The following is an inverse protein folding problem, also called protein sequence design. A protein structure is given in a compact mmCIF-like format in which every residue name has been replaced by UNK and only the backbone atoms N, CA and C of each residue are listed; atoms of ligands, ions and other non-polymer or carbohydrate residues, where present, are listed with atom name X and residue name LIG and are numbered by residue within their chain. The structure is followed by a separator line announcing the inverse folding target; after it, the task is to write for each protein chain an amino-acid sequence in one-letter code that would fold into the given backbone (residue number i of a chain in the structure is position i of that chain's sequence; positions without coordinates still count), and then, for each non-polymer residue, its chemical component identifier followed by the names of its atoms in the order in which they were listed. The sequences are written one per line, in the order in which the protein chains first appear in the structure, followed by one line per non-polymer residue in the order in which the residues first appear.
data_IF_365992998781
#
_entry.id   IF_365992998781
#
_cell.length_a   1.000
_cell.length_b   1.000
_cell.length_c   1.000
_cell.angle_alpha   90.00
_cell.angle_beta   90.00
_cell.angle_gamma   90.00
#
_symmetry.space_group_name_H-M   'P 1'
#
loop_
_entity.id
_entity.type
_entity.pdbx_description
1 polymer ?
#
# COMPACT_ATOMS: atom_id res chain seq x y z
N UNK A 1 -23.88 11.40 67.14
CA UNK A 1 -24.77 9.70 67.23
C UNK A 1 -24.27 9.33 66.09
N UNK A 2 -23.20 8.33 66.24
CA UNK A 2 -22.67 6.97 64.93
C UNK A 2 -24.15 6.25 65.03
N UNK A 3 -24.26 6.03 63.19
CA UNK A 3 -25.13 4.72 63.01
C UNK A 3 -24.77 3.79 61.77
N UNK A 4 -24.06 3.03 61.77
CA UNK A 4 -23.62 2.08 61.18
C UNK A 4 -24.30 0.96 59.95
N UNK A 5 -23.12 0.49 59.13
CA UNK A 5 -23.78 -0.41 58.48
C UNK A 5 -24.81 -0.64 57.41
N UNK A 6 -24.64 -1.78 56.40
CA UNK A 6 -23.83 -2.20 56.07
C UNK A 6 -23.32 -2.46 54.33
N UNK A 7 -21.92 -3.09 54.30
CA UNK A 7 -21.24 -3.19 53.16
C UNK A 7 -21.82 -3.71 52.22
N UNK A 8 -22.34 -4.28 50.92
CA UNK A 8 -22.84 -4.87 49.70
C UNK A 8 -21.08 -5.40 49.21
N UNK A 9 -20.69 -6.59 49.02
CA UNK A 9 -19.62 -7.30 48.43
C UNK A 9 -20.52 -7.71 47.03
N UNK A 10 -19.74 -7.04 46.07
CA UNK A 10 -19.65 -7.56 44.83
C UNK A 10 -18.48 -8.28 44.62
N UNK A 11 -18.52 -9.44 44.03
CA UNK A 11 -18.11 -10.54 43.53
C UNK A 11 -17.74 -9.85 42.61
N UNK A 12 -16.74 -9.77 41.82
CA UNK A 12 -16.09 -9.55 40.24
C UNK A 12 -16.16 -10.94 39.85
N UNK A 13 -17.13 -10.79 38.61
CA UNK A 13 -17.07 -11.98 38.00
C UNK A 13 -16.07 -12.03 36.56
N UNK A 14 -15.04 -12.09 36.78
CA UNK A 14 -13.61 -12.78 36.07
C UNK A 14 -14.61 -13.40 34.59
N UNK A 15 -15.12 -12.59 33.85
CA UNK A 15 -15.30 -13.13 32.41
C UNK A 15 -14.40 -13.04 30.96
N UNK A 16 -13.59 -14.05 30.59
CA UNK A 16 -12.88 -14.43 30.05
C UNK A 16 -12.35 -13.10 29.12
N UNK A 17 -11.35 -13.21 29.36
CA UNK A 17 -10.04 -12.82 28.09
C UNK A 17 -9.69 -14.07 27.17
N UNK A 18 -10.33 -13.68 25.97
CA UNK A 18 -9.97 -15.05 25.00
C UNK A 18 -8.92 -14.25 23.89
N UNK A 19 -7.97 -14.61 24.15
CA UNK A 19 -6.75 -14.83 23.11
C UNK A 19 -7.28 -13.59 21.83
N UNK A 20 -6.04 -12.76 21.92
CA UNK A 20 -5.84 -11.89 20.60
C UNK A 20 -4.53 -11.74 20.46
N UNK A 21 -3.49 -12.24 21.30
CA UNK A 21 -1.54 -12.57 21.62
C UNK A 21 -1.03 -13.07 20.45
N UNK A 22 -1.35 -13.41 20.17
CA UNK A 22 -0.67 -15.18 18.97
C UNK A 22 -0.40 -14.26 17.29
N UNK A 23 -1.00 -13.18 16.83
CA UNK A 23 -1.00 -13.29 15.79
C UNK A 23 -0.30 -11.59 15.74
N UNK A 24 0.35 -10.85 16.28
CA UNK A 24 1.11 -9.90 16.36
C UNK A 24 2.54 -9.55 16.13
N UNK A 25 3.26 -11.02 17.41
CA UNK A 25 4.82 -11.65 17.38
C UNK A 25 5.45 -12.18 16.17
N UNK A 26 4.24 -12.68 15.37
CA UNK A 26 4.43 -13.93 13.85
C UNK A 26 5.03 -12.32 13.28
N UNK A 27 3.97 -11.81 12.98
CA UNK A 27 4.51 -11.16 11.52
C UNK A 27 5.33 -9.62 11.86
N UNK A 28 5.51 -9.03 13.23
CA UNK A 28 6.78 -8.16 13.35
C UNK A 28 8.23 -9.30 13.57
N UNK A 29 8.18 -10.21 13.82
CA UNK A 29 9.10 -11.10 13.47
C UNK A 29 9.60 -11.14 12.28
N UNK A 30 8.81 -11.50 11.19
CA UNK A 30 9.24 -11.17 9.65
C UNK A 30 9.15 -9.99 9.39
N UNK A 31 8.72 -9.20 9.64
CA UNK A 31 9.17 -7.52 9.27
C UNK A 31 10.36 -7.12 9.29
N UNK A 32 11.00 -7.44 10.51
CA UNK A 32 12.53 -7.66 11.07
C UNK A 32 13.36 -8.36 10.29
N UNK A 33 12.59 -9.65 9.71
CA UNK A 33 13.42 -10.28 8.97
C UNK A 33 13.58 -9.65 7.36
N UNK A 34 12.70 -9.30 6.83
CA UNK A 34 13.22 -8.57 5.95
C UNK A 34 13.73 -6.87 6.15
N UNK A 35 13.48 -6.22 6.64
CA UNK A 35 14.40 -4.90 7.43
C UNK A 35 15.87 -5.40 7.42
N UNK A 36 15.93 -6.99 8.12
CA UNK A 36 17.35 -7.12 8.52
C UNK A 36 17.84 -7.82 7.08
N UNK A 37 17.19 -8.39 6.03
CA UNK A 37 17.19 -8.66 5.09
C UNK A 37 18.33 -7.59 3.97
N UNK A 38 17.25 -6.17 4.34
CA UNK A 38 17.27 -5.33 3.00
C UNK A 38 18.67 -4.44 3.85
N UNK A 39 19.31 -4.14 5.22
CA UNK A 39 20.05 -3.50 5.76
C UNK A 39 21.21 -3.86 4.75
N UNK A 40 21.80 -2.66 4.52
CA UNK A 40 23.04 -2.82 3.57
C UNK A 40 22.94 -3.05 2.22
N UNK A 41 21.83 -3.32 1.69
CA UNK A 41 21.35 -3.12 0.47
C UNK A 41 21.18 -1.83 -0.07
N UNK A 42 19.61 -1.58 1.06
CA UNK A 42 19.06 -0.29 0.55
C UNK A 42 19.90 1.23 1.34
N UNK A 43 20.63 1.99 0.19
CA UNK A 43 20.93 3.08 0.85
C UNK A 43 20.39 3.92 2.06
N UNK A 44 21.17 4.70 3.06
CA UNK A 44 20.57 4.96 4.04
C UNK A 44 19.85 6.44 3.64
N UNK A 45 20.39 7.12 2.66
CA UNK A 45 20.12 8.72 2.26
C UNK A 45 19.09 7.94 1.19
N UNK A 46 18.15 8.56 0.55
CA UNK A 46 17.40 8.49 -0.83
C UNK A 46 18.08 8.77 -1.68
N UNK A 47 18.00 7.93 -2.30
CA UNK A 47 18.27 8.14 -3.77
C UNK A 47 18.04 7.52 -5.07
N UNK A 48 18.31 7.50 -5.92
CA UNK A 48 18.09 6.68 -7.08
C UNK A 48 18.81 5.66 -7.12
N UNK A 49 18.61 4.35 -7.17
CA UNK A 49 18.96 3.29 -7.07
C UNK A 49 20.19 3.06 -8.32
N UNK A 50 21.17 2.58 -8.24
CA UNK A 50 21.77 1.53 -9.09
C UNK A 50 21.16 0.47 -10.05
N UNK A 51 21.58 0.23 -11.22
CA UNK A 51 20.89 -1.20 -11.47
C UNK A 51 21.56 -2.27 -11.10
N UNK A 52 22.52 -2.72 -10.38
CA UNK A 52 22.59 -3.27 -9.48
C UNK A 52 22.25 -3.36 -8.15
N UNK A 53 22.15 -2.41 -7.30
CA UNK A 53 21.37 -2.58 -6.46
C UNK A 53 19.65 -2.82 -6.61
N UNK A 54 19.11 -2.35 -8.00
CA UNK A 54 17.95 -2.58 -8.13
C UNK A 54 17.72 -4.30 -8.21
N UNK A 55 18.65 -4.78 -9.22
CA UNK A 55 18.53 -6.38 -9.40
C UNK A 55 18.62 -7.34 -7.56
N UNK A 56 20.22 -6.40 -7.39
CA UNK A 56 20.05 -6.74 -5.79
C UNK A 56 18.85 -7.15 -5.00
N UNK A 57 17.89 -5.95 -4.58
CA UNK A 57 17.19 -5.59 -3.84
C UNK A 57 15.80 -6.48 -4.19
N UNK A 58 15.43 -6.46 -6.06
CA UNK A 58 14.42 -6.90 -6.34
C UNK A 58 14.57 -8.07 -6.22
N UNK A 59 15.76 -9.17 -5.82
CA UNK A 59 15.70 -10.87 -5.38
C UNK A 59 15.34 -11.00 -4.07
N UNK A 60 15.94 -10.10 -3.07
CA UNK A 60 15.73 -10.25 -1.73
C UNK A 60 14.15 -9.95 -1.32
N UNK A 61 13.12 -8.91 -2.09
CA UNK A 61 11.80 -8.86 -1.97
C UNK A 61 11.72 -10.12 -2.21
N UNK A 62 11.83 -10.43 -3.42
CA UNK A 62 11.53 -11.34 -4.09
C UNK A 62 11.42 -13.05 -3.16
N UNK A 63 12.59 -13.73 -3.15
CA UNK A 63 12.74 -14.19 -2.33
C UNK A 63 12.37 -14.33 -0.70
N UNK A 64 11.80 -12.78 -0.14
CA UNK A 64 11.17 -12.89 1.85
C UNK A 64 9.65 -12.85 1.32
N UNK A 65 9.12 -12.38 -0.07
CA UNK A 65 7.75 -12.22 0.22
C UNK A 65 7.38 -13.03 -0.30
N UNK A 66 7.84 -14.27 -1.46
CA UNK A 66 7.66 -15.01 -1.97
C UNK A 66 6.58 -15.01 -3.58
N UNK A 67 6.77 -13.87 -4.11
CA UNK A 67 6.31 -13.39 -5.20
C UNK A 67 7.54 -12.89 -6.06
N UNK A 68 7.66 -12.49 -7.44
CA UNK A 68 8.38 -12.36 -8.21
C UNK A 68 8.03 -11.00 -8.73
N UNK A 69 9.28 -10.35 -8.10
CA UNK A 69 8.75 -8.42 -8.30
C UNK A 69 10.35 -7.98 -9.09
N UNK A 70 9.87 -7.20 -9.87
CA UNK A 70 11.17 -6.70 -11.12
C UNK A 70 10.60 -5.09 -11.07
N UNK A 71 12.21 -4.48 -11.11
CA UNK A 71 12.45 -3.10 -11.42
C UNK A 71 11.63 -2.88 -12.76
N UNK A 72 11.60 -4.02 -13.98
CA UNK A 72 11.50 -3.55 -15.42
C UNK A 72 10.81 -4.82 -15.62
N UNK A 73 9.47 -4.79 -16.54
CA UNK A 73 8.51 -5.79 -16.95
C UNK A 73 8.25 -5.31 -18.15
N UNK A 74 8.18 -6.20 -19.42
CA UNK A 74 7.81 -6.31 -20.55
C UNK A 74 8.81 -5.21 -21.55
N UNK A 75 10.04 -4.78 -20.71
CA UNK A 75 10.70 -4.04 -21.57
C UNK A 75 10.50 -2.32 -20.84
N UNK A 76 9.84 -2.30 -19.65
CA UNK A 76 9.33 -0.60 -19.36
C UNK A 76 9.40 -1.02 -17.75
N UNK A 77 10.23 0.24 -17.45
CA UNK A 77 10.70 0.52 -16.49
C UNK A 77 10.50 1.97 -15.25
N UNK A 78 9.92 1.80 -14.67
CA UNK A 78 9.82 3.62 -13.90
C UNK A 78 11.10 4.16 -13.80
N UNK A 79 11.29 5.36 -13.91
CA UNK A 79 12.41 6.52 -13.87
C UNK A 79 13.18 5.96 -12.43
N UNK A 80 12.63 5.74 -11.68
CA UNK A 80 13.35 4.91 -9.81
C UNK A 80 12.61 4.11 -9.16
N UNK A 81 12.96 3.14 -8.50
CA UNK A 81 12.28 2.14 -7.55
C UNK A 81 12.26 2.49 -6.44
N UNK A 82 13.26 3.69 -5.86
CA UNK A 82 13.56 3.70 -3.96
C UNK A 82 13.39 5.97 -4.40
N UNK A 83 12.11 5.95 -3.81
CA UNK A 83 11.65 7.57 -3.49
C UNK A 83 11.02 7.82 -2.72
N UNK A 84 10.23 8.61 -2.22
CA UNK A 84 9.27 9.55 -1.66
C UNK A 84 8.29 9.41 -1.88
N UNK A 85 7.58 8.47 -1.06
CA UNK A 85 5.25 8.22 -1.21
C UNK A 85 5.46 9.20 -0.46
N UNK A 86 3.77 10.19 -0.69
CA UNK A 86 3.54 10.74 -0.19
C UNK A 86 1.76 10.34 0.12
N UNK A 87 0.98 10.96 1.09
CA UNK A 87 -0.03 10.63 0.86
C UNK A 87 -1.17 11.46 -0.05
N UNK A 88 -2.26 10.93 -0.72
CA UNK A 88 -3.30 11.23 -1.69
C UNK A 88 -4.61 11.00 -1.18
N UNK A 89 -5.49 11.68 -1.88
CA UNK A 89 -6.98 11.42 -1.64
C UNK A 89 -7.90 10.11 -2.04
N UNK A 90 -9.09 9.78 -1.68
CA UNK A 90 -9.55 8.98 -2.42
C UNK A 90 -9.88 9.38 -3.96
N UNK A 91 -10.25 8.21 -5.26
CA UNK A 91 -10.60 8.48 -6.21
C UNK A 91 -12.24 8.49 -7.00
N UNK A 92 -12.43 8.77 -7.53
CA UNK A 92 -13.96 8.23 -7.57
C UNK A 92 -14.00 6.82 -8.55
N UNK A 93 -14.51 6.43 -8.27
CA UNK A 93 -14.94 5.11 -8.50
C UNK A 93 -15.76 4.70 -9.84
N UNK A 94 -17.05 5.34 -9.86
CA UNK A 94 -17.83 5.23 -10.58
C UNK A 94 -18.80 6.86 -10.88
N UNK A 95 -19.32 6.95 -11.83
CA UNK A 95 -20.20 8.28 -12.49
C UNK A 95 -20.80 8.64 -11.15
N UNK A 96 -21.30 9.21 -10.57
CA UNK A 96 -21.74 9.47 -8.75
C UNK A 96 -21.35 8.89 -7.72
N UNK A 97 -20.55 8.52 -7.73
CA UNK A 97 -19.73 8.19 -6.58
C UNK A 97 -18.88 9.33 -5.42
N UNK A 98 -18.92 9.09 -4.22
CA UNK A 98 -18.72 10.03 -2.88
C UNK A 98 -18.38 9.20 -2.21
N UNK A 99 -17.47 10.63 -0.96
CA UNK A 99 -16.52 10.06 -0.12
C UNK A 99 -17.34 9.06 0.47
N UNK A 100 -18.29 9.31 0.59
CA UNK A 100 -19.38 7.96 1.86
C UNK A 100 -19.62 6.73 1.74
N UNK A 101 -19.26 6.48 -0.03
CA UNK A 101 -19.23 5.33 -0.15
C UNK A 101 -18.13 4.75 0.14
N UNK A 102 -16.59 5.17 0.00
CA UNK A 102 -15.66 4.80 0.59
C UNK A 102 -15.73 3.82 2.07
N UNK A 103 -16.11 4.49 2.55
CA UNK A 103 -15.78 3.42 3.85
C UNK A 103 -17.08 2.22 4.19
N UNK A 104 -16.78 1.34 4.38
CA UNK A 104 -17.38 -0.07 4.90
C UNK A 104 -17.97 -0.08 5.97
N UNK A 105 -17.87 0.67 6.83
CA UNK A 105 -17.83 0.79 8.34
C UNK A 105 -17.69 2.27 8.86
N UNK A 106 -17.80 2.15 10.21
CA UNK A 106 -17.55 3.77 10.74
C UNK A 106 -16.11 3.68 11.29
N UNK A 107 -15.28 2.50 11.74
CA UNK A 107 -14.13 2.20 11.48
C UNK A 107 -13.40 2.58 10.48
N UNK A 108 -13.73 2.46 9.00
CA UNK A 108 -12.95 2.30 8.19
C UNK A 108 -13.39 3.88 7.73
N UNK A 109 -14.57 4.94 7.79
CA UNK A 109 -14.75 5.71 8.33
C UNK A 109 -13.80 6.94 8.99
N UNK A 110 -13.27 6.55 10.37
CA UNK A 110 -12.88 7.31 10.85
C UNK A 110 -11.13 7.23 10.73
N UNK A 111 -10.54 6.19 9.87
CA UNK A 111 -9.33 6.44 9.76
C UNK A 111 -8.98 7.04 8.37
N UNK A 112 -9.98 6.56 7.23
CA UNK A 112 -9.49 6.61 5.94
C UNK A 112 -10.61 7.98 5.26
N UNK A 113 -11.39 8.11 5.91
CA UNK A 113 -12.65 9.30 5.69
C UNK A 113 -11.61 11.15 5.48
N UNK A 114 -10.92 11.17 6.50
CA UNK A 114 -10.83 13.01 6.46
C UNK A 114 -9.56 13.10 5.51
N UNK A 115 -8.98 11.81 4.84
CA UNK A 115 -8.51 12.27 3.51
C UNK A 115 -9.31 12.46 2.20
N UNK A 116 -10.26 12.33 2.38
CA UNK A 116 -10.86 13.30 1.37
C UNK A 116 -11.37 12.49 0.05
N UNK A 117 -11.80 13.03 -0.87
CA UNK A 117 -11.73 12.95 -2.29
C UNK A 117 -10.77 14.05 -3.15
N UNK A 118 -10.85 13.05 -4.36
CA UNK A 118 -9.69 13.67 -5.03
C UNK A 118 -10.50 14.83 -6.24
N UNK A 119 -10.09 16.10 -6.24
CA UNK A 119 -10.83 17.41 -6.99
C UNK A 119 -11.18 16.61 -8.39
N UNK A 120 -10.56 15.69 -9.38
CA UNK A 120 -10.68 15.60 -10.52
C UNK A 120 -10.28 13.51 -10.39
N UNK A 121 -10.60 12.95 -11.48
CA UNK A 121 -10.70 11.78 -12.13
C UNK A 121 -8.94 11.70 -12.02
N UNK A 122 -8.65 10.30 -11.61
CA UNK A 122 -7.70 10.27 -11.61
C UNK A 122 -6.75 9.56 -13.27
N UNK A 123 -5.50 9.63 -13.25
CA UNK A 123 -5.57 9.11 -14.95
C UNK A 123 -6.38 8.30 -16.01
N UNK A 124 -6.60 7.31 -15.29
CA UNK A 124 -7.70 6.23 -16.20
C UNK A 124 -8.96 6.93 -16.06
N UNK A 125 -9.64 8.08 -15.45
CA UNK A 125 -10.83 8.09 -15.15
C UNK A 125 -11.77 7.42 -14.00
N UNK A 126 -12.51 6.62 -13.97
CA UNK A 126 -13.18 5.91 -13.29
C UNK A 126 -12.32 4.32 -13.25
N UNK A 127 -12.68 3.60 -12.25
CA UNK A 127 -12.36 2.51 -12.32
C UNK A 127 -13.62 1.10 -13.15
N UNK A 128 -15.23 2.02 -12.61
CA UNK A 128 -16.03 0.94 -13.20
C UNK A 128 -16.61 2.11 -14.16
N UNK A 129 -17.31 1.73 -15.17
CA UNK A 129 -18.24 2.67 -16.32
C UNK A 129 -19.63 3.29 -15.35
N UNK A 130 -20.09 2.22 -14.45
CA UNK A 130 -20.98 3.11 -13.35
C UNK A 130 -21.50 2.13 -12.28
N UNK A 131 -21.54 2.43 -11.28
CA UNK A 131 -22.04 1.59 -9.97
C UNK A 131 -22.73 0.32 -10.31
N UNK A 132 -23.54 0.08 -11.41
CA UNK A 132 -24.04 -0.95 -11.35
C UNK A 132 -22.93 -2.14 -11.92
N UNK A 133 -22.12 -1.72 -12.55
CA UNK A 133 -20.64 -2.05 -13.33
C UNK A 133 -19.43 -2.63 -12.47
N UNK A 134 -19.65 -1.66 -11.03
CA UNK A 134 -18.80 -1.48 -9.92
C UNK A 134 -19.05 -3.29 -9.04
N UNK A 135 -17.43 -3.36 -9.24
CA UNK A 135 -17.05 -4.86 -8.40
C UNK A 135 -16.32 -5.27 -7.41
N UNK A 136 -16.01 -5.89 -6.92
CA UNK A 136 -15.29 -6.14 -5.41
C UNK A 136 -13.67 -5.63 -6.10
N UNK A 137 -13.23 -6.25 -7.18
CA UNK A 137 -12.07 -5.89 -7.77
C UNK A 137 -11.66 -4.15 -8.07
N UNK A 138 -12.74 -3.48 -8.43
CA UNK A 138 -12.86 -2.20 -8.64
C UNK A 138 -12.82 -1.34 -7.25
N UNK A 139 -13.15 -1.64 -6.35
CA UNK A 139 -13.16 -1.38 -4.60
C UNK A 139 -11.99 -1.88 -4.43
N UNK A 140 -11.14 -2.57 -4.16
CA UNK A 140 -9.55 -3.04 -4.37
C UNK A 140 -8.87 -2.33 -4.92
N UNK A 141 -9.03 -2.02 -5.99
CA UNK A 141 -8.27 -0.99 -6.82
C UNK A 141 -7.59 0.20 -6.20
N UNK A 142 -9.27 1.14 -6.07
CA UNK A 142 -9.10 1.48 -5.77
C UNK A 142 -8.49 2.39 -4.26
N UNK A 143 -8.61 1.01 -3.49
CA UNK A 143 -8.39 1.18 -1.96
C UNK A 143 -6.96 0.58 -1.90
N UNK A 144 -6.46 0.01 -2.66
CA UNK A 144 -5.10 0.00 -2.73
C UNK A 144 -4.40 0.66 -4.51
N UNK A 145 -4.28 1.71 -4.25
CA UNK A 145 -4.00 2.74 -4.90
C UNK A 145 -2.65 3.15 -5.22
N UNK A 146 -2.07 3.50 -6.31
CA UNK A 146 -0.96 4.16 -6.14
C UNK A 146 -0.57 5.42 -7.24
N UNK A 147 -0.23 6.71 -6.96
CA UNK A 147 -0.18 7.63 -8.15
C UNK A 147 1.20 7.20 -8.77
N UNK A 148 1.64 7.46 -9.48
CA UNK A 148 3.38 7.44 -10.03
C UNK A 148 3.49 7.72 -11.22
N UNK A 149 4.26 7.98 -11.63
CA UNK A 149 5.30 9.48 -12.27
C UNK A 149 5.30 8.65 -13.40
N UNK A 150 4.35 7.95 -14.25
CA UNK A 150 4.22 7.61 -15.36
C UNK A 150 5.45 8.42 -16.64
N UNK A 151 4.43 9.44 -16.17
CA UNK A 151 5.16 9.91 -17.89
C UNK A 151 7.00 10.22 -17.61
N UNK A 152 7.38 10.07 -16.69
CA UNK A 152 8.88 10.43 -16.08
C UNK A 152 9.46 8.74 -16.65
N UNK A 153 8.51 7.79 -16.61
CA UNK A 153 9.63 6.51 -17.86
C UNK A 153 10.10 6.95 -18.56
N UNK A 154 11.45 6.01 -18.62
CA UNK A 154 12.33 6.27 -19.73
C UNK A 154 11.69 5.64 -21.24
N UNK A 155 10.97 6.47 -22.41
CA UNK A 155 10.30 5.72 -23.81
C UNK A 155 9.21 6.29 -23.85
N UNK A 156 8.68 6.67 -22.59
CA UNK A 156 7.15 7.25 -22.25
C UNK A 156 6.81 8.10 -23.56
N UNK A 157 7.25 9.08 -23.16
CA UNK A 157 6.89 10.38 -24.41
C UNK A 157 6.80 9.82 -26.25
N UNK A 158 7.79 9.43 -26.32
CA UNK A 158 7.48 8.00 -27.32
C UNK A 158 6.27 7.10 -28.16
N UNK A 159 6.18 6.70 -27.18
CA UNK A 159 4.81 5.41 -26.71
C UNK A 159 3.90 5.63 -25.74
N UNK A 160 3.36 7.13 -25.68
CA UNK A 160 2.36 6.80 -24.36
C UNK A 160 1.78 6.04 -24.33
N UNK A 161 0.52 5.48 -25.74
CA UNK A 161 -0.35 4.62 -25.75
C UNK A 161 0.00 3.31 -25.09
N UNK A 162 1.62 2.87 -25.45
CA UNK A 162 1.84 1.54 -24.83
C UNK A 162 1.94 1.80 -23.55
N UNK A 163 2.78 3.06 -23.11
CA UNK A 163 2.78 2.91 -21.68
C UNK A 163 1.53 3.51 -20.71
N UNK A 164 0.48 4.19 -21.38
CA UNK A 164 -0.84 4.31 -20.91
C UNK A 164 -1.34 3.22 -20.40
N UNK A 165 -1.02 1.95 -21.08
CA UNK A 165 -1.94 0.79 -21.79
C UNK A 165 -1.42 -0.18 -20.34
N UNK A 166 0.21 -0.17 -20.85
CA UNK A 166 1.31 -1.17 -19.64
C UNK A 166 0.79 -0.66 -18.25
N UNK A 167 0.79 0.94 -17.83
CA UNK A 167 0.66 1.08 -16.12
C UNK A 167 -0.60 0.86 -16.26
N UNK A 168 -1.61 1.09 -17.12
CA UNK A 168 -3.04 1.13 -16.15
C UNK A 168 -3.22 -0.69 -15.61
N UNK A 169 -3.62 -0.39 -14.11
CA UNK A 169 -3.85 -1.00 -12.87
C UNK A 169 -2.77 -2.20 -12.87
N UNK A 170 -0.89 -1.71 -13.39
CA UNK A 170 -0.57 -2.40 -12.79
C UNK A 170 0.10 -2.60 -11.46
N UNK A 171 0.10 -3.94 -11.46
CA UNK A 171 0.68 -4.46 -9.88
C UNK A 171 1.63 -3.74 -9.43
N UNK A 172 1.96 -3.50 -8.20
CA UNK A 172 3.23 -3.33 -7.50
C UNK A 172 3.46 -3.73 -6.31
N UNK A 173 4.76 -3.96 -5.88
CA UNK A 173 5.24 -3.50 -4.57
C UNK A 173 5.26 -2.33 -4.16
N UNK A 174 4.86 -2.54 -2.57
CA UNK A 174 5.19 -1.21 -2.08
C UNK A 174 5.73 -1.50 -0.87
N UNK A 175 7.17 -1.01 -0.61
CA UNK A 175 7.69 -1.32 0.77
C UNK A 175 8.22 -0.37 1.83
N UNK A 176 8.30 -0.31 3.02
CA UNK A 176 8.93 0.69 3.85
C UNK A 176 9.82 -0.16 4.44
N UNK A 177 11.24 -0.01 3.76
CA UNK A 177 12.38 -0.63 4.03
C UNK A 177 12.72 -0.22 5.08
N UNK A 178 12.25 0.64 6.33
CA UNK A 178 12.79 1.18 7.61
C UNK A 178 12.01 0.17 8.51
N UNK A 179 10.75 -0.39 7.97
CA UNK A 179 9.78 -1.17 8.86
C UNK A 179 9.23 -2.59 8.29
N UNK A 180 9.87 -2.91 7.36
CA UNK A 180 9.40 -3.77 6.75
C UNK A 180 8.13 -4.15 6.45
N UNK A 181 7.29 -3.17 6.22
CA UNK A 181 5.41 -3.23 6.07
C UNK A 181 5.75 -3.21 4.68
N UNK A 182 4.97 -3.74 4.38
CA UNK A 182 4.95 -3.83 2.68
C UNK A 182 3.00 -4.36 2.45
N UNK A 183 2.71 -3.63 1.35
CA UNK A 183 1.47 -3.57 0.29
C UNK A 183 1.64 -4.27 -1.07
N UNK A 184 0.74 -4.88 -1.86
CA UNK A 184 0.43 -5.09 -3.05
C UNK A 184 -0.75 -4.40 -3.23
N UNK A 185 -0.76 -3.28 -4.50
CA UNK A 185 -0.88 -2.54 -4.85
C UNK A 185 -0.98 -2.17 -6.44
N UNK A 186 -2.29 -1.26 -6.94
CA UNK A 186 -2.03 -0.69 -8.66
C UNK A 186 -1.58 0.78 -9.11
N UNK A 187 -1.24 0.73 -9.76
CA UNK A 187 -1.04 1.98 -10.64
C UNK A 187 -2.30 2.41 -11.07
N UNK A 188 -3.09 3.77 -10.08
CA UNK A 188 -4.69 3.97 -10.48
C UNK A 188 -4.32 5.19 -10.14
N UNK A 189 -3.62 6.55 -9.95
CA UNK A 189 -3.48 7.47 -10.95
C UNK A 189 -2.09 7.86 -11.41
N UNK A 190 -2.07 8.85 -12.17
CA UNK A 190 -0.53 8.84 -12.75
C UNK A 190 -0.30 10.47 -11.92
N UNK A 191 0.99 10.75 -11.58
CA UNK A 191 1.56 11.82 -10.61
C UNK A 191 2.68 11.50 -9.53
N UNK A 192 2.94 11.94 -8.72
CA UNK A 192 3.00 13.49 -8.55
C UNK A 192 3.79 13.88 -9.46
N UNK A 193 3.42 15.13 -9.57
CA UNK A 193 4.48 15.97 -10.43
C UNK A 193 6.03 16.40 -10.08
N UNK A 194 7.08 16.38 -10.81
CA UNK A 194 8.41 16.22 -9.94
C UNK A 194 9.04 16.89 -9.59
N UNK A 195 8.11 18.38 -9.55
CA UNK A 195 8.90 19.05 -8.93
C UNK A 195 8.36 19.33 -7.19
N UNK A 196 7.05 18.49 -7.07
CA UNK A 196 6.73 18.19 -5.24
C UNK A 196 7.54 17.76 -4.80
N UNK A 197 8.77 17.25 -5.43
CA UNK A 197 9.74 16.48 -4.45
C UNK A 197 9.07 14.72 -3.77
N UNK A 198 8.15 14.68 -4.12
CA UNK A 198 6.83 12.84 -4.09
C UNK A 198 7.93 12.38 -5.59
N UNK A 199 7.91 10.87 -5.28
CA UNK A 199 8.07 10.37 -6.67
C UNK A 199 7.09 9.23 -6.57
N UNK A 200 5.69 9.40 -5.36
CA UNK A 200 4.58 8.38 -5.43
C UNK A 200 3.94 8.60 -4.65
N UNK A 201 2.48 8.62 -4.81
CA UNK A 201 1.72 9.03 -3.75
C UNK A 201 0.49 7.33 -3.43
N UNK A 202 0.11 7.24 -2.65
CA UNK A 202 -0.50 5.92 -2.12
C UNK A 202 -1.60 6.16 -1.51
N UNK A 203 -2.65 5.37 -1.67
CA UNK A 203 -4.20 5.76 -1.46
C UNK A 203 -3.89 5.58 0.68
N UNK A 204 -4.97 6.51 1.19
CA UNK A 204 -5.31 6.42 2.45
C UNK A 204 -5.05 4.93 3.07
N UNK A 205 -5.12 4.10 2.36
CA UNK A 205 -4.79 2.41 2.97
C UNK A 205 -3.93 1.82 2.61
N UNK A 206 -2.82 2.33 1.31
CA UNK A 206 -1.66 1.61 1.24
C UNK A 206 -0.86 2.87 2.51
N UNK A 207 -0.63 4.07 2.65
CA UNK A 207 -0.36 5.07 3.57
C UNK A 207 -0.44 3.73 5.19
N UNK A 208 -1.51 4.02 5.40
CA UNK A 208 -1.70 3.25 6.48
C UNK A 208 -0.75 2.04 6.74
N UNK A 209 -1.33 1.24 6.05
CA UNK A 209 -0.41 -0.54 5.80
C UNK A 209 1.44 -0.15 5.50
N UNK A 210 1.85 0.59 5.24
CA UNK A 210 3.26 0.97 5.29
C UNK A 210 3.75 1.49 6.16
N UNK A 211 2.61 2.23 7.01
CA UNK A 211 3.52 2.98 8.62
C UNK A 211 3.48 4.44 8.51
N UNK A 212 2.65 5.03 6.98
CA UNK A 212 3.25 6.08 7.22
C UNK A 212 1.90 7.44 6.94
N UNK A 213 0.99 6.41 7.45
CA UNK A 213 -0.24 7.35 7.56
C UNK A 213 -0.41 8.69 8.82
N UNK A 214 0.54 8.62 9.44
CA UNK A 214 0.92 9.70 10.79
C UNK A 214 1.81 10.57 10.30
N UNK A 215 2.07 11.32 11.25
CA UNK A 215 2.87 12.69 10.95
C UNK A 215 2.89 13.21 9.71
N UNK A 216 3.68 13.37 8.92
CA UNK A 216 4.19 14.33 8.13
C UNK A 216 3.60 13.67 6.78
N UNK A 217 2.97 12.31 6.63
CA UNK A 217 2.04 11.45 5.94
C UNK A 217 3.28 11.37 4.21
N UNK A 218 4.39 11.19 4.79
CA UNK A 218 5.44 10.87 3.64
C UNK A 218 6.26 10.29 4.54
N UNK A 219 7.30 9.57 3.12
CA UNK A 219 8.23 8.64 3.92
C UNK A 219 9.08 7.97 2.51
N UNK A 220 9.95 7.24 2.47
CA UNK A 220 10.89 6.78 1.40
C UNK A 220 10.70 5.37 1.71
N UNK A 221 10.00 5.03 0.05
CA UNK A 221 9.86 3.42 -0.01
C UNK A 221 10.46 2.93 -1.28
N UNK A 222 10.50 1.55 -0.88
CA UNK A 222 10.70 0.36 -2.47
C UNK A 222 9.68 0.15 -3.13
N UNK A 223 9.55 0.33 -4.25
CA UNK A 223 8.53 0.13 -5.49
C UNK A 223 9.11 -0.75 -6.26
N UNK A 224 8.12 -1.59 -6.58
CA UNK A 224 8.49 -2.34 -7.76
C UNK A 224 7.40 -2.97 -8.52
N UNK A 225 7.67 -3.34 -9.79
CA UNK A 225 6.88 -4.07 -10.44
C UNK A 225 6.74 -5.74 -10.15
N UNK A 226 5.15 -6.03 -9.50
CA UNK A 226 4.95 -7.62 -10.27
C UNK A 226 4.28 -8.42 -10.94
N UNK A 227 5.42 -9.41 -11.00
CA UNK A 227 5.39 -10.01 -12.78
C UNK A 227 4.04 -11.22 -11.92
N UNK A 228 2.86 -11.16 -12.44
CA UNK A 228 1.59 -11.17 -11.93
C UNK A 228 0.61 -11.48 -13.01
N UNK A 229 0.84 -12.39 -14.28
CA UNK A 229 0.16 -12.29 -15.62
C UNK A 229 -0.92 -13.11 -15.28
N UNK A 230 -1.18 -14.01 -14.41
CA UNK A 230 -2.81 -14.60 -13.91
C UNK A 230 -3.50 -13.83 -12.82
N UNK A 231 -3.26 -13.09 -12.10
CA UNK A 231 -3.83 -11.88 -11.42
C UNK A 231 -4.00 -12.98 -10.19
N UNK A 232 -3.15 -13.45 -9.63
CA UNK A 232 -3.21 -14.78 -9.01
C UNK A 232 -2.95 -14.02 -7.19
N UNK A 233 -1.94 -12.63 -7.34
CA UNK A 233 -1.60 -11.85 -6.16
C UNK A 233 -2.72 -11.10 -5.85
N UNK A 234 -3.30 -11.16 -5.07
CA UNK A 234 -4.52 -10.39 -3.88
C UNK A 234 -3.47 -8.84 -3.68
N UNK A 235 -4.61 -7.90 -3.68
CA UNK A 235 -4.31 -6.35 -3.34
C UNK A 235 -4.57 -6.22 -1.54
N UNK A 236 -3.50 -5.23 -1.16
CA UNK A 236 -3.40 -5.27 -0.09
C UNK A 236 -2.32 -5.33 0.50
N UNK A 237 -2.62 -5.43 2.06
CA UNK A 237 -0.97 -5.75 3.22
C UNK A 237 -0.17 -6.93 2.84
N UNK A 238 0.23 -7.24 2.41
CA UNK A 238 1.15 -8.32 2.47
C UNK A 238 1.33 -8.72 3.71
N UNK A 239 0.58 -9.72 4.56
CA UNK A 239 0.34 -10.46 6.03
C UNK A 239 1.44 -11.23 5.56
N UNK A 240 2.51 -11.45 5.81
CA UNK A 240 3.77 -12.38 6.08
C UNK A 240 3.16 -13.40 6.81
N UNK A 241 2.04 -14.30 6.79
CA UNK A 241 1.73 -15.13 7.60
C UNK A 241 2.82 -16.76 7.49
N UNK A 242 3.56 -17.46 8.44
CA UNK A 242 4.37 -17.98 8.45
C UNK A 242 3.43 -19.20 7.74
N UNK A 243 4.30 -19.97 6.35
CA UNK A 243 4.05 -21.07 5.78
C UNK A 243 4.30 -22.24 6.72
N UNK A 244 2.57 -22.58 6.54
CA UNK A 244 2.39 -24.00 6.91
C UNK A 244 2.55 -25.00 7.59
N UNK A 245 1.80 -25.86 8.35
CA UNK A 245 1.56 -26.66 8.89
C UNK A 245 0.37 -27.49 8.04
N UNK A 246 0.46 -28.82 7.83
CA UNK A 246 -0.91 -29.47 6.84
C UNK A 246 -1.99 -29.43 6.20
#
# INVERSE_FOLDING_TARGET
MLLSTPGVNVALHAGELSAHEDGITKAEDKNVLLVAALKGHVPEEMRKLTDTEDEAISKILSEKLKMQVEPELEGIRLNRTYGMIGGEQHLYRYPGDNLYKHAGNASDWAMYGPAGIAPGLGAWGHFAPSEAAFDENDKERERYYLAVQTFLAPGFAENVGKYRDFFKFRKMLVANPKTGQAVVAVIGDAGPAAWTGKHLGGSPEVMHFVGLAGGPRKGAVLYYFIDDPKDEIPLGPINMKGGRVS
#
